data_IF_873802646756
#
_entry.id   IF_873802646756
#
_cell.length_a   1.000
_cell.length_b   1.000
_cell.length_c   1.000
_cell.angle_alpha   90.00
_cell.angle_beta   90.00
_cell.angle_gamma   90.00
#
_symmetry.space_group_name_H-M   'P 1'
#
loop_
_entity.id
_entity.type
_entity.pdbx_description
1 polymer ?
#
# COMPACT_ATOMS: atom_id res chain seq x y z
N UNK A 1 -6.93 -11.88 -13.35
CA UNK A 1 -7.29 -11.10 -11.71
C UNK A 1 -8.34 -11.41 -11.44
N UNK A 2 -8.55 -11.06 -10.32
CA UNK A 2 -9.78 -11.68 -9.08
C UNK A 2 -10.43 -10.49 -8.61
N UNK A 3 -12.18 -10.25 -8.04
CA UNK A 3 -12.94 -9.61 -8.04
C UNK A 3 -12.36 -10.01 -6.18
N UNK A 4 -12.02 -8.74 -5.88
CA UNK A 4 -11.60 -8.60 -4.34
C UNK A 4 -12.81 -8.08 -3.44
N UNK A 5 -13.72 -6.68 -3.66
CA UNK A 5 -15.12 -6.68 -2.83
C UNK A 5 -16.14 -6.64 -4.19
N UNK A 6 -17.21 -7.03 -3.61
CA UNK A 6 -18.72 -7.18 -4.65
C UNK A 6 -19.58 -6.38 -3.59
N UNK A 7 -20.08 -5.27 -4.03
CA UNK A 7 -20.68 -4.04 -2.89
C UNK A 7 -22.36 -4.48 -3.62
N UNK A 8 -22.76 -5.32 -4.20
CA UNK A 8 -24.00 -4.86 -4.93
C UNK A 8 -24.58 -6.45 -4.60
N UNK A 9 -26.37 -6.41 -4.68
CA UNK A 9 -26.85 -7.55 -5.08
C UNK A 9 -27.68 -7.27 -6.27
N UNK A 10 -28.41 -8.02 -6.42
CA UNK A 10 -29.13 -8.13 -7.54
C UNK A 10 -30.48 -7.54 -7.54
N UNK A 11 -30.91 -6.55 -8.50
CA UNK A 11 -32.07 -5.52 -8.36
C UNK A 11 -31.70 -4.41 -7.45
N UNK A 12 -30.71 -4.57 -6.92
CA UNK A 12 -29.97 -3.17 -6.35
C UNK A 12 -30.20 -1.67 -7.57
N UNK A 13 -30.53 -0.90 -7.11
CA UNK A 13 -30.58 0.43 -8.17
C UNK A 13 -29.10 0.82 -7.80
N UNK A 14 -28.32 1.45 -8.60
CA UNK A 14 -27.18 1.92 -8.57
C UNK A 14 -26.99 3.87 -9.03
N UNK A 15 -26.50 4.36 -8.52
CA UNK A 15 -26.52 5.54 -9.00
C UNK A 15 -25.16 6.23 -9.51
N UNK A 16 -24.78 6.99 -10.22
CA UNK A 16 -23.52 7.51 -11.39
C UNK A 16 -22.18 7.51 -10.21
N UNK A 17 -21.29 7.29 -10.45
CA UNK A 17 -20.05 7.88 -9.68
C UNK A 17 -20.09 6.47 -8.34
N UNK A 18 -21.26 5.61 -7.94
CA UNK A 18 -20.87 4.47 -6.95
C UNK A 18 -20.34 3.19 -7.26
N UNK A 19 -19.00 3.31 -6.52
CA UNK A 19 -18.17 1.92 -6.33
C UNK A 19 -19.19 0.97 -6.22
N UNK A 20 -19.00 -0.53 -7.39
CA UNK A 20 -19.96 -1.66 -7.26
C UNK A 20 -18.89 -2.67 -6.60
N UNK A 21 -17.66 -2.63 -7.16
CA UNK A 21 -16.84 -3.59 -7.05
C UNK A 21 -15.29 -3.33 -7.54
N UNK A 22 -14.48 -3.99 -6.65
CA UNK A 22 -12.88 -3.72 -6.71
C UNK A 22 -12.44 -5.21 -7.26
N UNK A 23 -11.41 -4.74 -8.74
CA UNK A 23 -10.69 -6.38 -9.44
C UNK A 23 -9.04 -5.86 -8.63
N UNK A 24 -8.56 -7.02 -8.31
CA UNK A 24 -7.40 -7.60 -8.46
C UNK A 24 -6.91 -7.94 -8.84
N UNK A 25 -5.73 -7.36 -10.10
CA UNK A 25 -5.21 -7.66 -11.54
C UNK A 25 -4.42 -9.19 -10.91
N UNK A 26 -4.14 -9.96 -12.54
CA UNK A 26 -3.05 -10.75 -12.09
C UNK A 26 -2.15 -10.47 -11.68
N UNK A 27 -1.18 -11.15 -11.22
CA UNK A 27 0.51 -10.73 -11.03
C UNK A 27 0.32 -9.31 -10.51
N UNK A 28 -0.18 -8.62 -9.61
CA UNK A 28 -0.31 -7.85 -8.63
C UNK A 28 0.67 -8.18 -8.11
N UNK A 29 2.09 -7.61 -7.41
CA UNK A 29 2.92 -7.64 -6.36
C UNK A 29 2.38 -6.86 -5.25
N UNK A 30 2.35 -7.26 -3.85
CA UNK A 30 2.09 -6.87 -2.90
C UNK A 30 3.30 -5.53 -2.74
N UNK A 31 2.52 -4.38 -2.49
CA UNK A 31 3.77 -3.23 -2.35
C UNK A 31 3.24 -2.02 -0.91
N UNK A 32 3.97 -1.96 -0.10
CA UNK A 32 4.17 -1.08 1.19
C UNK A 32 4.37 0.27 0.73
N UNK A 33 3.25 1.18 1.13
CA UNK A 33 3.38 2.71 0.97
C UNK A 33 3.83 2.79 2.54
N UNK A 34 5.18 3.68 2.62
CA UNK A 34 5.56 4.19 3.89
C UNK A 34 5.75 5.56 4.22
N UNK A 35 5.12 6.47 4.77
CA UNK A 35 5.52 7.62 5.43
C UNK A 35 7.26 7.69 5.98
N UNK A 36 7.93 8.37 5.28
CA UNK A 36 9.00 8.67 6.13
C UNK A 36 9.25 9.96 6.17
N UNK A 37 10.05 10.12 7.72
CA UNK A 37 10.42 11.35 7.77
C UNK A 37 10.97 12.45 7.24
N UNK A 38 10.76 13.86 7.37
CA UNK A 38 11.09 14.90 5.81
C UNK A 38 13.23 14.66 5.80
N UNK A 39 13.38 14.49 7.16
CA UNK A 39 14.86 14.49 7.90
C UNK A 39 15.84 12.96 7.22
N UNK A 40 14.57 12.22 7.00
CA UNK A 40 15.06 10.98 6.61
C UNK A 40 15.69 10.36 4.83
N UNK A 41 14.22 11.35 4.58
CA UNK A 41 14.15 11.20 2.98
C UNK A 41 15.38 11.03 1.91
N UNK A 42 16.27 11.98 2.51
CA UNK A 42 17.64 12.31 1.41
C UNK A 42 18.70 11.12 1.12
N UNK A 43 18.32 10.47 2.12
CA UNK A 43 19.02 9.22 2.63
C UNK A 43 18.40 8.47 1.56
N UNK A 44 17.12 8.13 1.29
CA UNK A 44 16.18 6.42 0.98
C UNK A 44 15.96 6.90 -1.21
N UNK A 45 16.41 6.17 -1.68
CA UNK A 45 16.72 6.05 -3.31
C UNK A 45 15.76 4.93 -3.80
N UNK A 46 15.12 5.04 -4.85
CA UNK A 46 14.59 3.65 -5.75
C UNK A 46 15.81 3.01 -5.87
N UNK A 47 15.40 1.74 -6.06
CA UNK A 47 16.41 0.81 -5.99
C UNK A 47 17.34 0.25 -4.74
N UNK A 48 16.83 0.82 -3.75
CA UNK A 48 17.78 0.62 -2.27
C UNK A 48 16.86 -1.06 -1.86
N UNK A 49 17.85 -1.50 -1.40
CA UNK A 49 17.22 -2.50 -0.62
C UNK A 49 16.81 -2.63 0.55
N UNK A 50 15.78 -3.17 1.17
CA UNK A 50 15.16 -2.65 2.59
C UNK A 50 14.95 -4.04 3.00
N UNK A 51 14.92 -3.78 4.39
CA UNK A 51 14.25 -5.01 5.72
C UNK A 51 13.31 -4.42 6.40
N UNK A 52 11.29 -5.17 6.23
CA UNK A 52 10.64 -4.76 6.95
C UNK A 52 10.43 -5.47 8.16
N UNK A 53 10.43 -4.71 9.11
CA UNK A 53 9.54 -5.47 10.51
C UNK A 53 8.47 -5.55 10.73
N UNK A 54 7.41 -6.36 11.05
CA UNK A 54 5.68 -5.89 10.95
C UNK A 54 5.71 -5.74 12.55
N UNK A 55 5.40 -5.43 12.84
CA UNK A 55 4.91 -5.13 14.42
C UNK A 55 4.02 -5.43 14.19
N UNK A 56 2.63 -5.91 13.65
CA UNK A 56 1.97 -6.79 14.05
C UNK A 56 2.36 -8.26 14.40
N UNK A 57 3.21 -8.82 14.00
CA UNK A 57 4.10 -9.78 14.22
C UNK A 57 5.04 -10.07 14.49
N UNK A 58 5.22 -11.51 15.39
CA UNK A 58 6.87 -11.60 16.30
C UNK A 58 8.12 -11.62 14.99
N UNK A 59 8.81 -11.23 14.96
CA UNK A 59 10.03 -11.22 14.00
C UNK A 59 10.66 -12.81 14.37
N UNK A 60 10.54 -13.10 15.52
CA UNK A 60 11.35 -14.52 15.75
C UNK A 60 10.29 -15.34 15.37
N UNK A 61 9.57 -15.50 14.47
CA UNK A 61 8.08 -16.43 14.15
C UNK A 61 8.16 -16.06 12.89
N UNK A 62 7.96 -15.04 12.26
CA UNK A 62 7.44 -14.33 11.00
C UNK A 62 8.87 -14.16 9.86
N UNK A 63 10.14 -13.49 10.85
CA UNK A 63 10.91 -13.49 9.99
C UNK A 63 11.24 -11.73 9.40
N UNK A 64 11.95 -11.62 8.78
CA UNK A 64 12.69 -10.48 8.15
C UNK A 64 12.03 -10.02 6.82
N UNK A 65 11.59 -9.16 6.09
CA UNK A 65 10.69 -9.01 4.95
C UNK A 65 11.78 -8.10 4.24
N UNK A 66 12.19 -8.84 3.06
CA UNK A 66 12.90 -7.83 2.14
C UNK A 66 12.18 -7.27 1.30
N UNK A 67 12.20 -6.15 0.94
CA UNK A 67 12.03 -5.69 -0.18
C UNK A 67 12.74 -4.05 -0.91
N UNK A 68 12.50 -3.71 -2.32
CA UNK A 68 13.58 -3.01 -2.83
C UNK A 68 12.56 -1.70 -2.64
N UNK A 69 12.94 -0.26 -2.75
CA UNK A 69 12.34 0.75 -2.65
C UNK A 69 11.84 1.45 -4.37
N UNK A 70 10.47 0.76 -5.07
CA UNK A 70 10.56 1.34 -5.58
C UNK A 70 10.20 2.68 -6.30
N UNK A 71 9.70 3.49 -5.62
CA UNK A 71 9.42 5.01 -5.76
C UNK A 71 9.63 5.63 -4.24
N UNK A 72 10.23 6.49 -4.32
CA UNK A 72 10.27 7.94 -3.62
C UNK A 72 9.24 9.56 -4.13
N UNK A 73 8.37 9.43 -3.56
CA UNK A 73 7.67 10.60 -3.57
C UNK A 73 7.95 11.92 -3.53
N UNK A 74 8.01 12.79 -4.19
CA UNK A 74 8.55 14.06 -4.58
C UNK A 74 7.79 15.14 -3.48
N UNK A 75 6.56 14.86 -3.58
CA UNK A 75 5.70 16.04 -2.80
C UNK A 75 5.97 15.03 -1.14
N UNK A 76 5.77 16.63 -0.57
CA UNK A 76 5.18 16.45 1.15
C UNK A 76 4.30 16.82 1.80
N UNK A 77 3.62 15.71 2.16
CA UNK A 77 1.99 15.25 3.14
C UNK A 77 2.31 15.62 3.98
N UNK A 78 1.80 17.27 4.58
CA UNK A 78 1.16 17.49 5.96
C UNK A 78 0.63 16.65 6.67
N UNK A 79 1.00 17.26 7.98
CA UNK A 79 0.13 16.39 8.93
C UNK A 79 -1.25 15.88 9.06
N UNK A 80 -2.00 17.12 8.62
CA UNK A 80 -3.02 17.05 8.35
C UNK A 80 -3.71 16.03 6.92
N UNK A 81 -2.71 15.55 6.27
CA UNK A 81 -3.14 14.51 5.13
C UNK A 81 -2.61 13.43 5.55
N UNK A 82 -2.28 13.08 6.96
CA UNK A 82 -0.92 11.71 7.23
C UNK A 82 -2.34 11.46 8.30
N UNK A 83 -3.44 12.10 9.20
CA UNK A 83 -3.92 12.14 10.35
C UNK A 83 -5.30 11.44 9.84
#
# INVERSE_FOLDING_TARGET
GVVSTLLLKPGQTVSAGQSLLAVLPAGSTLEAQLLVPSQAIGFVRSGQRVVLRYQAFPYQKFGLHEGIVTQVSRSALSPQEVS
#
